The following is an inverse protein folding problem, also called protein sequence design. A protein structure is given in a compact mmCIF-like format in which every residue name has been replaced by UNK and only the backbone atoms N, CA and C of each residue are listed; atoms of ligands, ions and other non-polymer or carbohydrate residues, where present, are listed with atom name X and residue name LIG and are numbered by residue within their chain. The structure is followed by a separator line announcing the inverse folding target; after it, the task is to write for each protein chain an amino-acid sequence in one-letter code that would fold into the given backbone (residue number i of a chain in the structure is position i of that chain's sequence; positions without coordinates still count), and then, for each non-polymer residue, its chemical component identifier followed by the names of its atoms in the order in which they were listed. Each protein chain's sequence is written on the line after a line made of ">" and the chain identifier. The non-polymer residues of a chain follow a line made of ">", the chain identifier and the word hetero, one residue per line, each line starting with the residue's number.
data_IF_469378674865
#
_entry.id   IF_469378674865
#
_cell.length_a   1.000
_cell.length_b   1.000
_cell.length_c   1.000
_cell.angle_alpha   90.00
_cell.angle_beta   90.00
_cell.angle_gamma   90.00
#
_symmetry.space_group_name_H-M   'P 1'
#
loop_
_entity.id
_entity.type
_entity.pdbx_description
1 polymer ?
#
# COMPACT_ATOMS: atom_id res chain seq x y z
N UNK A 1 5.07 -9.37 5.49
CA UNK A 1 4.02 -8.77 6.09
C UNK A 1 4.31 -8.39 7.40
N UNK A 2 4.26 -10.34 8.11
CA UNK A 2 4.12 -10.47 9.18
C UNK A 2 4.61 -9.70 10.24
N UNK A 3 6.04 -9.34 9.86
CA UNK A 3 7.33 -8.73 11.01
C UNK A 3 6.34 -7.05 10.64
N UNK A 4 5.99 -6.40 9.66
CA UNK A 4 4.99 -5.45 9.79
C UNK A 4 3.75 -5.07 10.70
N UNK A 5 3.22 -6.13 10.52
CA UNK A 5 1.71 -6.10 11.63
C UNK A 5 2.74 -6.15 12.55
N UNK A 6 3.56 -6.97 13.30
CA UNK A 6 3.57 -7.52 14.93
C UNK A 6 4.78 -6.08 15.04
N UNK A 7 5.23 -4.78 14.18
CA UNK A 7 5.87 -3.49 14.58
C UNK A 7 4.91 -2.36 15.17
N UNK A 8 3.55 -2.64 14.22
CA UNK A 8 2.20 -1.70 14.54
C UNK A 8 1.48 -2.14 15.63
N UNK A 9 1.64 -3.22 16.02
CA UNK A 9 0.74 -4.13 16.85
C UNK A 9 -0.49 -4.32 16.15
N UNK A 10 -0.52 -4.80 15.19
CA UNK A 10 -1.68 -4.77 14.56
C UNK A 10 -2.09 -6.59 14.45
N UNK A 11 -3.19 -7.05 15.27
CA UNK A 11 -3.41 -8.79 15.48
C UNK A 11 -3.40 -9.43 13.82
N UNK A 12 -2.92 -9.02 12.73
CA UNK A 12 -3.24 -9.80 11.40
C UNK A 12 -1.89 -10.76 11.23
N UNK A 13 -2.22 -11.24 10.52
CA UNK A 13 -1.45 -12.19 9.19
C UNK A 13 -1.16 -11.55 8.29
N UNK A 14 0.16 -12.07 7.32
CA UNK A 14 0.19 -11.40 6.01
C UNK A 14 0.72 -11.94 4.99
N UNK A 15 -0.13 -11.66 3.92
CA UNK A 15 1.35 -12.38 2.88
C UNK A 15 1.43 -11.11 1.78
N UNK A 16 1.75 -11.92 0.32
CA UNK A 16 2.48 -10.92 -0.61
C UNK A 16 2.16 -11.93 -2.16
N UNK A 17 1.28 -10.90 -2.41
CA UNK A 17 1.36 -11.77 -4.35
C UNK A 17 1.83 -11.05 -5.20
N UNK A 18 1.44 -11.41 -6.29
CA UNK A 18 1.66 -10.84 -7.64
C UNK A 18 1.29 -11.50 -8.88
N UNK A 19 1.32 -10.85 -9.90
CA UNK A 19 1.62 -11.48 -11.30
C UNK A 19 3.00 -10.60 -11.93
N UNK A 20 3.62 -11.78 -12.83
CA UNK A 20 4.85 -11.24 -12.77
C UNK A 20 4.24 -10.72 -15.02
N UNK A 21 4.42 -9.27 -14.65
CA UNK A 21 3.80 -8.44 -15.82
C UNK A 21 4.54 -7.30 -16.19
N UNK A 22 4.79 -6.31 -16.46
CA UNK A 22 5.01 -5.20 -17.08
C UNK A 22 3.66 -4.47 -17.01
N UNK A 23 2.94 -3.62 -16.61
CA UNK A 23 2.19 -2.81 -16.80
C UNK A 23 1.86 -1.71 -17.61
N UNK A 24 3.49 -1.39 -17.88
CA UNK A 24 3.63 -0.04 -18.68
C UNK A 24 3.57 -0.61 -20.59
N UNK A 25 3.73 -1.94 -20.76
CA UNK A 25 3.63 -2.57 -21.93
C UNK A 25 2.33 -3.04 -22.47
N UNK A 26 1.12 -2.40 -21.79
CA UNK A 26 -0.37 -3.10 -21.99
C UNK A 26 -1.17 -2.28 -21.92
N UNK A 27 -2.23 -2.14 -22.74
CA UNK A 27 -3.58 -1.01 -22.53
C UNK A 27 -4.13 -1.20 -21.22
N UNK A 28 -4.54 0.03 -20.92
CA UNK A 28 -5.05 0.07 -19.47
C UNK A 28 -6.72 -1.39 -19.39
N UNK A 29 -7.11 -1.46 -20.46
CA UNK A 29 -8.16 -2.73 -20.53
C UNK A 29 -7.33 -3.66 -20.74
N UNK A 30 -6.10 -4.15 -21.19
CA UNK A 30 -5.76 -5.50 -21.02
C UNK A 30 -5.22 -5.76 -19.80
N UNK A 31 -4.52 -4.52 -18.98
CA UNK A 31 -4.00 -4.55 -17.44
C UNK A 31 -5.28 -5.22 -16.36
N UNK A 32 -6.55 -4.51 -16.89
CA UNK A 32 -7.86 -4.52 -16.35
C UNK A 32 -8.00 -6.29 -16.85
N UNK A 33 -8.46 -6.60 -17.88
CA UNK A 33 -8.64 -8.19 -18.19
C UNK A 33 -7.73 -8.87 -16.94
N UNK A 34 -6.12 -8.85 -16.77
CA UNK A 34 -5.56 -9.48 -16.10
C UNK A 34 -5.89 -9.16 -14.56
N UNK A 35 -6.24 -8.29 -14.01
CA UNK A 35 -6.07 -7.78 -12.98
C UNK A 35 -7.81 -8.43 -12.66
N UNK A 36 -8.80 -8.22 -13.26
CA UNK A 36 -9.91 -9.33 -13.07
C UNK A 36 -9.88 -10.84 -12.92
N UNK A 37 -8.95 -11.70 -14.12
CA UNK A 37 -8.56 -13.11 -14.11
C UNK A 37 -8.21 -13.06 -13.15
N UNK A 38 -6.90 -12.60 -12.83
CA UNK A 38 -6.37 -13.16 -11.27
C UNK A 38 -7.11 -13.04 -9.94
N UNK A 39 -8.00 -11.91 -9.75
CA UNK A 39 -8.75 -11.70 -8.56
C UNK A 39 -9.79 -13.00 -8.90
N UNK A 40 -10.73 -13.66 -10.10
CA UNK A 40 -11.06 -15.00 -10.13
C UNK A 40 -10.78 -16.03 -9.55
N UNK A 41 -9.37 -16.09 -10.11
CA UNK A 41 -8.21 -17.09 -9.94
C UNK A 41 -8.25 -17.20 -7.62
N UNK A 42 -7.91 -16.09 -7.22
CA UNK A 42 -7.85 -16.17 -6.02
C UNK A 42 -9.26 -15.98 -5.49
N UNK A 43 -10.35 -15.94 -6.04
CA UNK A 43 -11.86 -16.20 -5.69
C UNK A 43 -12.21 -17.65 -5.64
N UNK A 44 -11.35 -18.48 -6.60
CA UNK A 44 -11.94 -19.73 -6.56
C UNK A 44 -10.96 -20.88 -5.67
N UNK A 45 -9.67 -20.00 -5.25
CA UNK A 45 -8.83 -20.64 -4.20
C UNK A 45 -8.95 -20.47 -2.75
N UNK A 46 -10.44 -19.36 -2.55
CA UNK A 46 -10.72 -18.69 -1.33
C UNK A 46 -9.17 -18.11 -0.56
N UNK A 47 -8.58 -17.27 -1.77
CA UNK A 47 -7.36 -16.61 -1.41
C UNK A 47 -7.76 -15.17 -0.57
N UNK A 48 -9.09 -14.58 -1.56
CA UNK A 48 -8.86 -13.16 -1.04
C UNK A 48 -10.89 -13.47 -0.08
N UNK A 49 -10.74 -11.95 0.45
CA UNK A 49 -12.22 -11.40 1.26
C UNK A 49 -11.60 -10.95 2.94
N UNK A 50 -12.87 -10.42 3.28
CA UNK A 50 -12.17 -9.27 4.11
C UNK A 50 -11.84 -10.30 5.43
N UNK A 51 -12.35 -11.67 5.58
CA UNK A 51 -11.76 -12.60 6.40
C UNK A 51 -10.67 -13.47 6.34
N UNK A 52 -10.13 -13.14 5.42
CA UNK A 52 -9.04 -14.26 4.87
C UNK A 52 -8.05 -13.17 4.29
N UNK A 53 -8.18 -13.17 3.27
CA UNK A 53 -6.96 -11.93 3.20
C UNK A 53 -6.85 -10.90 2.04
N UNK A 54 -7.56 -9.41 2.82
CA UNK A 54 -7.47 -7.72 2.62
C UNK A 54 -6.63 -7.43 1.42
N UNK A 55 -6.85 -7.59 0.02
CA UNK A 55 -5.57 -7.15 -0.95
C UNK A 55 -5.42 -5.87 -0.73
N UNK A 56 -4.26 -5.06 -0.88
CA UNK A 56 -3.73 -3.58 -0.89
C UNK A 56 -2.93 -3.33 -1.99
N UNK A 57 -3.17 -2.05 -2.75
CA UNK A 57 -1.99 -1.56 -3.65
C UNK A 57 -0.39 -1.92 -3.26
N UNK A 58 0.34 -2.45 -4.19
CA UNK A 58 1.96 -2.46 -4.22
C UNK A 58 2.14 -1.87 -5.30
N UNK A 59 3.34 -2.22 -5.64
CA UNK A 59 4.39 -2.19 -6.84
C UNK A 59 3.46 -2.56 -8.41
N UNK A 60 3.56 -1.43 -9.54
CA UNK A 60 2.13 -1.79 -10.91
C UNK A 60 1.20 -1.40 -10.25
N UNK A 61 1.14 -1.39 -9.09
CA UNK A 61 -0.91 -1.28 -9.40
C UNK A 61 -1.30 0.22 -8.40
N UNK A 62 -2.58 0.57 -8.24
CA UNK A 62 -3.11 1.59 -7.89
C UNK A 62 -4.69 1.62 -7.75
N UNK A 63 -5.28 2.76 -7.21
CA UNK A 63 -6.68 2.76 -6.72
C UNK A 63 -7.53 2.20 -7.82
N UNK A 64 -7.42 2.37 -9.15
CA UNK A 64 -7.98 1.92 -10.27
C UNK A 64 -7.94 0.37 -10.49
N UNK A 65 -6.69 -0.37 -9.81
CA UNK A 65 -6.59 -1.90 -9.67
C UNK A 65 -7.29 -2.49 -8.86
N UNK A 66 -7.35 -1.49 -7.86
CA UNK A 66 -8.03 -2.12 -6.69
C UNK A 66 -9.79 -1.91 -6.56
N UNK A 67 -10.09 -0.99 -7.27
CA UNK A 67 -11.54 -0.94 -7.91
C UNK A 67 -11.84 -2.28 -8.31
N UNK A 68 -11.30 -2.32 -9.58
CA UNK A 68 -11.39 -3.69 -10.56
C UNK A 68 -11.28 -4.60 -9.81
N UNK A 69 -10.35 -4.98 -8.70
CA UNK A 69 -10.75 -6.52 -7.65
C UNK A 69 -11.93 -6.83 -6.71
N UNK A 70 -12.32 -5.40 -6.20
CA UNK A 70 -13.31 -4.95 -5.48
C UNK A 70 -14.58 -4.94 -6.32
N UNK A 71 -14.69 -4.80 -7.48
CA UNK A 71 -16.00 -5.49 -8.31
C UNK A 71 -16.02 -6.20 -9.03
N UNK A 72 -14.69 -6.71 -9.36
CA UNK A 72 -14.62 -8.30 -10.22
C UNK A 72 -15.22 -9.46 -8.13
N UNK A 73 -14.58 -9.49 -7.47
CA UNK A 73 -15.22 -9.73 -6.43
C UNK A 73 -16.55 -9.39 -6.04
N UNK A 74 -17.10 -8.56 -6.00
CA UNK A 74 -18.95 -8.25 -5.90
C UNK A 74 -19.27 -9.02 -6.51
N UNK A 75 -19.32 -8.66 -7.88
CA UNK A 75 -20.05 -9.50 -9.01
C UNK A 75 -19.67 -11.12 -8.53
N UNK A 76 -18.95 -11.68 -8.03
CA UNK A 76 -18.99 -12.73 -8.00
C UNK A 76 -19.27 -13.72 -6.13
N UNK A 77 -19.39 -12.76 -5.07
CA UNK A 77 -19.71 -13.27 -3.62
C UNK A 77 -20.06 -11.97 -3.23
N UNK A 78 -20.73 -10.53 -3.60
CA UNK A 78 -21.61 -9.49 -3.20
C UNK A 78 -22.80 -10.24 -1.89
N UNK A 79 -23.46 -10.99 -3.10
CA UNK A 79 -24.57 -11.55 -2.46
C UNK A 79 -24.43 -12.65 -1.52
N UNK A 80 -23.38 -13.46 -1.11
CA UNK A 80 -23.41 -14.20 0.01
C UNK A 80 -22.31 -14.18 0.68
N UNK A 81 -21.49 -12.59 0.87
CA UNK A 81 -20.60 -12.35 1.62
C UNK A 81 -21.08 -10.53 2.13
N UNK A 82 -21.63 -10.72 3.07
CA UNK A 82 -22.14 -9.01 3.81
C UNK A 82 -20.63 -8.28 3.94
N UNK A 83 -19.55 -8.29 3.77
CA UNK A 83 -18.28 -8.06 3.93
C UNK A 83 -17.38 -7.97 2.71
N UNK A 84 -18.55 -8.22 1.39
CA UNK A 84 -17.95 -8.28 0.44
C UNK A 84 -16.89 -6.98 -0.13
N UNK A 85 -17.36 -5.48 0.26
CA UNK A 85 -16.90 -4.59 0.08
C UNK A 85 -15.20 -4.12 0.81
N UNK A 86 -15.14 -4.96 1.72
CA UNK A 86 -14.00 -5.11 2.36
C UNK A 86 -13.21 -6.23 2.00
N UNK A 87 -13.29 -6.54 0.74
CA UNK A 87 -12.15 -7.68 -0.10
C UNK A 87 -10.63 -6.86 -0.47
N UNK A 88 -10.60 -5.84 -0.78
CA UNK A 88 -9.54 -4.73 -0.82
C UNK A 88 -9.36 -3.57 -0.39
N UNK A 89 -8.07 -3.20 0.00
CA UNK A 89 -7.53 -1.57 0.37
C UNK A 89 -7.30 -1.14 -0.76
N UNK A 90 -7.27 0.82 -0.48
CA UNK A 90 -6.44 1.40 -1.70
C UNK A 90 -7.62 2.10 -2.68
N UNK A 91 -8.77 1.29 -2.46
CA UNK A 91 -9.84 1.98 -3.74
C UNK A 91 -10.24 3.16 -3.67
N UNK A 92 -10.49 4.21 -4.77
CA UNK A 92 -10.84 5.15 -4.91
C UNK A 92 -12.13 5.62 -3.37
N UNK A 93 -11.70 6.49 -2.83
CA UNK A 93 -12.88 6.60 -1.90
C UNK A 93 -14.26 7.28 -2.07
N UNK A 94 -14.17 7.33 -3.39
CA UNK A 94 -15.77 6.91 -3.85
C UNK A 94 -16.37 6.04 -3.87
N UNK A 95 -15.74 4.92 -4.45
CA UNK A 95 -15.51 3.63 -4.21
C UNK A 95 -15.38 2.81 -2.20
N UNK A 96 -15.16 3.29 -1.65
CA UNK A 96 -15.41 2.76 0.20
C UNK A 96 -13.44 2.79 0.20
N UNK A 97 -12.57 4.06 -0.42
CA UNK A 97 -11.44 3.82 0.03
C UNK A 97 -11.25 4.81 0.86
N UNK A 98 -10.14 4.89 1.69
CA UNK A 98 -10.29 5.62 3.06
C UNK A 98 -8.89 7.20 2.44
N UNK A 99 -9.50 8.22 2.82
CA UNK A 99 -8.26 9.14 2.54
C UNK A 99 -7.51 9.19 3.51
N UNK A 100 -6.34 9.52 3.27
CA UNK A 100 -4.64 9.85 3.34
C UNK A 100 -4.14 8.27 3.32
N UNK A 101 -4.70 7.39 2.61
CA UNK A 101 -3.69 6.18 2.14
C UNK A 101 -2.54 6.50 1.27
N UNK A 102 -3.17 7.56 0.35
CA UNK A 102 -1.89 7.77 -0.76
C UNK A 102 -0.33 9.02 -0.02
N UNK A 103 -0.73 9.59 0.49
CA UNK A 103 0.78 9.66 1.71
C UNK A 103 1.19 9.15 2.80
N UNK A 104 0.27 8.27 3.11
CA UNK A 104 0.68 7.77 4.68
C UNK A 104 1.70 7.03 4.50
N UNK A 105 2.58 6.40 3.53
CA UNK A 105 3.74 5.74 3.64
C UNK A 105 4.92 6.69 3.56
N UNK A 106 4.84 7.52 2.46
CA UNK A 106 5.75 9.50 2.92
C UNK A 106 5.88 9.34 4.53
N UNK A 107 4.44 9.92 4.64
CA UNK A 107 4.71 10.73 6.08
C UNK A 107 4.84 9.59 7.20
N UNK A 108 4.67 8.28 7.27
CA UNK A 108 6.00 7.37 8.04
C UNK A 108 7.18 7.25 8.04
N UNK A 109 7.17 7.29 6.50
CA UNK A 109 9.09 7.76 6.42
C UNK A 109 9.58 9.09 7.10
N UNK A 110 8.69 9.92 7.23
CA UNK A 110 9.08 11.62 7.81
C UNK A 110 9.22 11.36 9.30
N UNK A 111 8.14 10.61 9.56
CA UNK A 111 8.16 10.20 11.35
C UNK A 111 9.16 9.36 11.76
N UNK A 112 9.45 8.12 11.03
CA UNK A 112 10.42 7.51 11.27
C UNK A 112 12.08 7.90 11.29
N UNK A 113 12.58 9.41 10.02
CA UNK A 113 13.30 10.22 10.00
C UNK A 113 13.63 11.10 10.89
N UNK A 114 12.68 11.63 11.34
CA UNK A 114 12.35 12.31 12.70
C UNK A 114 12.46 11.78 13.81
N UNK A 115 12.26 10.91 14.23
CA UNK A 115 12.71 10.13 15.63
C UNK A 115 14.41 9.69 15.57
N UNK A 116 14.56 9.17 14.78
CA UNK A 116 16.01 9.00 14.59
C UNK A 116 16.82 10.09 14.87
N UNK A 117 16.52 11.14 14.35
CA UNK A 117 17.34 12.40 14.23
C UNK A 117 16.66 13.19 15.69
N UNK A 118 16.06 12.82 16.71
CA UNK A 118 15.73 13.78 17.49
C UNK A 118 16.47 12.54 18.56
N UNK A 119 17.03 11.55 18.42
CA UNK A 119 17.76 10.27 19.18
C UNK A 119 18.95 10.67 19.09
N UNK A 120 19.28 10.87 20.27
CA UNK A 120 20.70 11.60 20.84
C UNK A 120 22.02 10.39 20.36
N UNK A 121 21.65 9.27 20.60
CA UNK A 121 22.47 8.00 20.73
C UNK A 121 22.82 7.90 19.07
N UNK A 122 21.68 8.26 18.22
CA UNK A 122 21.86 7.84 16.72
C UNK A 122 22.49 9.15 15.90
N UNK A 123 22.27 9.95 16.70
CA UNK A 123 22.54 11.36 15.97
C UNK A 123 24.31 11.56 16.24
N UNK A 124 24.80 11.01 17.34
CA UNK A 124 26.27 10.82 17.75
C UNK A 124 26.78 9.87 16.88
N UNK A 125 26.51 8.63 16.66
CA UNK A 125 27.22 7.37 15.86
C UNK A 125 27.13 7.95 14.09
N UNK A 126 26.14 9.07 13.79
CA UNK A 126 26.14 9.49 12.24
C UNK A 126 27.07 10.70 12.23
N UNK A 127 27.57 11.80 13.47
CA UNK A 127 28.22 12.83 13.26
C UNK A 127 27.03 13.50 13.00
N UNK A 128 26.08 13.93 13.48
CA UNK A 128 24.82 14.61 13.02
C UNK A 128 24.21 15.45 14.19
N UNK A 129 23.85 16.72 14.08
CA UNK A 129 23.21 17.41 15.31
C UNK A 129 22.09 16.95 15.27
N UNK A 130 21.64 17.21 16.55
CA UNK A 130 19.79 17.36 16.72
C UNK A 130 19.01 17.80 16.30
N UNK A 131 17.92 16.65 15.65
CA UNK A 131 16.61 17.42 15.29
C UNK A 131 16.60 17.53 13.49
N UNK A 132 15.78 17.49 12.71
CA UNK A 132 15.57 17.84 11.06
C UNK A 132 15.84 18.85 10.31
N UNK A 133 15.78 19.78 11.28
CA UNK A 133 16.43 21.54 10.73
C UNK A 133 17.89 21.97 10.19
N UNK A 134 17.65 22.62 9.01
CA UNK A 134 19.20 22.93 8.65
C UNK A 134 19.92 21.49 8.01
N UNK A 135 18.88 20.33 8.06
CA UNK A 135 19.71 19.13 7.23
C UNK A 135 19.42 19.01 5.78
N UNK A 136 20.44 18.45 5.30
CA UNK A 136 20.21 18.37 3.60
C UNK A 136 19.85 16.79 3.60
N UNK A 137 18.39 16.34 2.48
CA UNK A 137 18.21 15.22 1.78
C UNK A 137 18.50 14.77 0.51
N UNK A 138 18.53 13.66 0.40
CA UNK A 138 18.85 12.90 -0.98
C UNK A 138 17.71 12.45 -0.95
N UNK A 139 16.81 12.52 -2.10
CA UNK A 139 16.00 11.19 -2.29
C UNK A 139 16.12 10.53 -3.44
N UNK A 140 16.53 9.34 -3.36
CA UNK A 140 16.57 8.59 -4.75
C UNK A 140 15.40 7.62 -4.55
N UNK A 141 14.64 8.17 -6.42
CA UNK A 141 13.53 7.30 -6.71
C UNK A 141 12.26 8.22 -5.69
N UNK A 142 11.53 9.02 -7.02
CA UNK A 142 10.61 9.97 -7.21
C UNK A 142 9.16 9.25 -7.52
N UNK A 143 8.54 8.36 -6.98
CA UNK A 143 7.52 7.95 -7.22
C UNK A 143 6.53 8.29 -6.09
N UNK A 144 5.31 7.54 -5.63
CA UNK A 144 4.63 7.88 -4.71
C UNK A 144 5.55 8.04 -2.94
N UNK A 145 6.03 7.40 -2.67
CA UNK A 145 6.62 7.44 -1.20
C UNK A 145 7.48 8.39 -1.21
N UNK A 146 8.18 8.67 -2.61
CA UNK A 146 9.64 9.41 -2.33
C UNK A 146 9.08 10.99 -2.65
N UNK A 147 8.00 11.02 -3.19
CA UNK A 147 7.27 12.25 -3.37
C UNK A 147 6.66 12.46 -1.89
N UNK A 148 5.88 11.76 -1.60
CA UNK A 148 5.12 12.19 0.08
C UNK A 148 6.37 12.34 1.27
N UNK A 149 7.09 11.52 0.88
CA UNK A 149 8.31 11.89 2.03
C UNK A 149 9.26 12.93 2.16
N UNK A 150 9.62 13.91 0.85
CA UNK A 150 10.24 15.04 0.52
C UNK A 150 9.19 15.78 1.28
N UNK A 151 7.57 15.82 0.87
CA UNK A 151 6.95 17.22 0.69
C UNK A 151 6.52 17.22 2.18
N UNK A 152 6.69 16.25 3.24
CA UNK A 152 6.72 15.93 4.42
C UNK A 152 7.85 16.64 5.45
N UNK A 153 8.86 16.25 4.09
CA UNK A 153 10.56 16.77 5.29
C UNK A 153 10.73 18.44 4.93
N UNK A 154 10.08 18.61 3.61
CA UNK A 154 10.21 20.45 3.34
C UNK A 154 9.72 21.44 4.37
#
# INVERSE_FOLDING_TARGET
>A
MTFKLAIADVPFGGAKGGVKIDPRKYSQNEVERVTRKYTMELIKKGFIGAQVDCLGPDMGTNEQTMTWIKDTYMNVRGETDINAEGCCTGKFISQGGIAGRAESTGLGVYYAVRELLETQSFVDRVNLSLGIKDKTFIVQGFGAVGYWASKFIE
#
